data_IF_994598600071
#
_entry.id   IF_994598600071
#
_cell.length_a   1.000
_cell.length_b   1.000
_cell.length_c   1.000
_cell.angle_alpha   90.00
_cell.angle_beta   90.00
_cell.angle_gamma   90.00
#
_symmetry.space_group_name_H-M   'P 1'
#
loop_
_entity.id
_entity.type
_entity.pdbx_description
1 polymer ?
#
# COMPACT_ATOMS: atom_id res chain seq x y z
N UNK A 1 -11.42 3.87 6.18
CA UNK A 1 -10.50 4.36 7.31
C UNK A 1 -9.95 6.16 6.72
N UNK A 2 -9.06 6.21 5.55
CA UNK A 2 -8.46 7.47 5.48
C UNK A 2 -8.74 8.36 5.33
N UNK A 3 -10.38 8.66 4.69
CA UNK A 3 -11.03 9.62 4.37
C UNK A 3 -12.44 9.80 5.51
N UNK A 4 -12.24 9.18 6.71
CA UNK A 4 -12.97 9.96 7.89
C UNK A 4 -12.26 10.36 8.45
N UNK A 5 -11.10 9.82 8.65
CA UNK A 5 -10.28 10.86 9.47
C UNK A 5 -9.34 12.29 8.97
N UNK A 6 -9.09 12.32 7.53
CA UNK A 6 -9.00 13.17 6.54
C UNK A 6 -9.61 14.84 7.13
N UNK A 7 -8.84 15.78 7.60
CA UNK A 7 -9.12 16.73 7.68
C UNK A 7 -9.59 17.18 9.53
N UNK A 8 -9.14 15.97 10.15
CA UNK A 8 -9.77 15.73 11.62
C UNK A 8 -8.60 16.22 12.68
N UNK A 9 -8.57 16.52 13.51
CA UNK A 9 -7.43 17.16 14.84
C UNK A 9 -7.57 15.79 15.46
N UNK A 10 -6.43 15.21 16.12
CA UNK A 10 -5.99 14.40 16.48
C UNK A 10 -6.99 14.05 18.19
N UNK A 11 -7.63 14.97 18.88
CA UNK A 11 -8.52 14.98 19.30
C UNK A 11 -10.03 14.54 18.89
N UNK A 12 -10.44 14.68 18.11
CA UNK A 12 -11.81 13.84 17.05
C UNK A 12 -11.05 12.39 17.04
N UNK A 13 -10.35 12.46 16.20
CA UNK A 13 -10.16 10.70 15.91
C UNK A 13 -10.00 10.00 17.01
N UNK A 14 -9.60 10.63 17.69
CA UNK A 14 -9.43 9.77 19.28
C UNK A 14 -10.92 9.92 20.36
N UNK A 15 -11.79 9.99 19.63
CA UNK A 15 -13.35 10.41 20.15
C UNK A 15 -14.17 9.16 19.33
N UNK A 16 -14.17 9.44 18.11
CA UNK A 16 -14.33 8.67 17.04
C UNK A 16 -14.42 7.10 17.26
N UNK A 17 -15.55 6.15 17.49
CA UNK A 17 -15.94 5.08 17.81
C UNK A 17 -15.26 4.04 16.67
N UNK A 18 -14.42 3.15 17.18
CA UNK A 18 -13.48 2.28 16.08
C UNK A 18 -13.93 1.33 15.29
N UNK A 19 -15.25 1.24 15.29
CA UNK A 19 -15.85 0.49 14.79
C UNK A 19 -16.62 1.27 13.57
N UNK A 20 -16.97 2.43 13.48
CA UNK A 20 -17.59 2.89 12.30
C UNK A 20 -16.19 3.36 11.31
N UNK A 21 -14.95 3.05 11.77
CA UNK A 21 -14.11 3.70 11.20
C UNK A 21 -13.44 1.95 10.50
N UNK A 22 -13.91 0.98 11.39
CA UNK A 22 -13.37 -0.15 10.67
C UNK A 22 -14.49 -0.69 9.84
N UNK A 23 -15.77 -0.71 10.11
CA UNK A 23 -16.59 -1.02 8.82
C UNK A 23 -16.86 0.13 7.44
N UNK A 24 -16.17 1.08 7.49
CA UNK A 24 -16.19 1.67 6.21
C UNK A 24 -15.45 1.27 5.13
N UNK A 25 -16.92 0.94 3.85
CA UNK A 25 -15.93 0.06 2.96
C UNK A 25 -14.98 0.69 2.28
N UNK A 26 -13.92 -0.19 1.59
CA UNK A 26 -12.93 0.22 0.19
C UNK A 26 -13.23 0.35 -0.52
N UNK A 27 -13.17 1.74 -0.71
CA UNK A 27 -13.93 2.15 -2.33
C UNK A 27 -12.62 2.10 -3.48
N UNK A 28 -12.87 2.01 -4.92
CA UNK A 28 -11.69 2.32 -5.76
C UNK A 28 -10.56 3.35 -5.62
N UNK A 29 -11.10 4.42 -5.00
CA UNK A 29 -9.92 5.90 -4.77
C UNK A 29 -9.23 5.42 -3.81
N UNK A 30 -9.31 4.86 -2.68
CA UNK A 30 -8.76 3.83 -1.62
C UNK A 30 -7.40 3.26 -2.18
N UNK A 31 -8.03 2.23 -3.47
CA UNK A 31 -6.84 1.87 -3.84
C UNK A 31 -6.04 2.63 -4.89
N UNK A 32 -6.42 3.50 -5.47
CA UNK A 32 -5.22 4.80 -6.49
C UNK A 32 -4.61 5.61 -5.88
N UNK A 33 -5.19 5.83 -4.02
CA UNK A 33 -4.28 6.77 -3.22
C UNK A 33 -3.28 5.40 -2.79
N UNK A 34 -3.21 4.21 -2.49
CA UNK A 34 -2.72 3.26 -2.39
C UNK A 34 -1.52 3.18 -2.94
N UNK A 35 -2.24 2.74 -4.29
CA UNK A 35 -0.75 2.99 -5.49
C UNK A 35 0.16 3.95 -5.85
N UNK A 36 -0.40 5.25 -5.44
CA UNK A 36 0.37 6.19 -4.86
C UNK A 36 1.44 6.36 -4.60
N UNK A 37 1.10 5.67 -2.76
CA UNK A 37 2.15 6.03 -1.40
C UNK A 37 2.95 4.32 -1.60
N UNK A 38 2.44 3.52 -2.09
CA UNK A 38 3.13 2.32 -2.34
C UNK A 38 3.51 1.44 -3.38
N UNK A 39 4.81 1.71 -3.71
CA UNK A 39 5.07 1.40 -4.88
C UNK A 39 6.15 -0.11 -4.90
N UNK A 40 6.00 -0.75 -6.29
CA UNK A 40 6.95 -1.95 -6.14
C UNK A 40 8.41 -1.69 -5.71
N UNK A 41 8.96 -2.65 -4.46
CA UNK A 41 10.26 -2.61 -3.95
C UNK A 41 11.35 -3.19 -4.60
N UNK A 42 11.11 -4.01 -5.69
CA UNK A 42 12.12 -3.98 -6.83
C UNK A 42 11.73 -3.94 -8.04
N UNK A 43 12.77 -3.43 -8.67
CA UNK A 43 12.59 -2.54 -10.08
C UNK A 43 12.97 -3.40 -11.19
N UNK A 44 11.72 -2.96 -12.31
CA UNK A 44 12.63 -3.57 -13.37
C UNK A 44 13.84 -4.51 -13.53
N UNK A 45 14.87 -3.36 -13.38
CA UNK A 45 16.33 -3.29 -13.87
C UNK A 45 17.02 -4.61 -12.29
N UNK A 46 16.38 -4.84 -11.69
CA UNK A 46 16.99 -6.01 -10.48
C UNK A 46 15.77 -7.47 -11.07
N UNK A 47 15.10 -7.49 -11.59
CA UNK A 47 14.46 -8.77 -11.46
C UNK A 47 15.49 -9.28 -13.48
N UNK A 48 15.67 -8.20 -14.37
CA UNK A 48 16.75 -8.57 -15.21
C UNK A 48 18.53 -9.35 -14.56
N UNK A 49 18.61 -8.50 -13.74
CA UNK A 49 19.82 -8.96 -13.46
C UNK A 49 19.69 -10.51 -12.35
N UNK A 50 18.50 -10.40 -11.94
CA UNK A 50 18.47 -12.03 -11.15
C UNK A 50 17.86 -12.74 -12.31
N UNK A 51 17.43 -12.05 -13.55
CA UNK A 51 17.13 -13.38 -14.61
C UNK A 51 18.52 -13.76 -15.01
N UNK A 52 19.32 -12.74 -15.84
CA UNK A 52 20.75 -13.33 -16.27
C UNK A 52 21.62 -13.95 -15.32
N UNK A 53 21.30 -13.61 -13.90
CA UNK A 53 22.81 -14.58 -13.34
C UNK A 53 21.88 -15.92 -12.94
N UNK A 54 20.38 -16.23 -12.60
CA UNK A 54 19.70 -17.53 -13.18
C UNK A 54 20.58 -18.14 -13.88
N UNK A 55 20.14 -17.66 -15.12
CA UNK A 55 20.80 -18.21 -16.54
C UNK A 55 22.36 -18.31 -16.79
N UNK A 56 22.69 -17.64 -16.22
CA UNK A 56 24.14 -17.98 -15.74
C UNK A 56 24.94 -19.55 -15.23
N UNK A 57 24.43 -18.91 -14.01
CA UNK A 57 24.53 -19.53 -12.59
C UNK A 57 23.60 -20.34 -11.92
N UNK A 58 22.09 -20.78 -12.35
CA UNK A 58 21.14 -21.41 -12.01
C UNK A 58 21.30 -22.82 -11.84
N UNK A 59 21.58 -23.59 -10.80
CA UNK A 59 21.36 -25.05 -11.10
C UNK A 59 20.21 -25.17 -11.41
N UNK A 60 19.78 -26.42 -11.70
CA UNK A 60 19.08 -27.24 -12.14
C UNK A 60 18.59 -28.32 -10.81
#
# INVERSE_FOLDING_TARGET
MRRKIAGKTRDEIKNMPKDEISKDPVAMCDFEEALKKVQPSVSQADIEKHEKWFAEFGSA
#
